data_IF_991850254665
#
_entry.id   IF_991850254665
#
_cell.length_a   1.000
_cell.length_b   1.000
_cell.length_c   1.000
_cell.angle_alpha   90.00
_cell.angle_beta   90.00
_cell.angle_gamma   90.00
#
_symmetry.space_group_name_H-M   'P 1'
#
loop_
_entity.id
_entity.type
_entity.pdbx_description
1 polymer ?
#
# COMPACT_ATOMS: atom_id res chain seq x y z
N UNK A 1 17.23 34.86 -25.85
CA UNK A 1 16.52 34.42 -25.09
C UNK A 1 15.79 32.74 -24.58
N UNK A 2 15.30 32.18 -26.06
CA UNK A 2 14.76 31.31 -25.83
C UNK A 2 15.47 29.74 -25.00
N UNK A 3 16.65 29.71 -25.26
CA UNK A 3 17.53 28.53 -24.73
C UNK A 3 18.08 29.17 -23.40
N UNK A 4 18.14 29.97 -23.05
CA UNK A 4 17.77 30.71 -21.44
C UNK A 4 16.78 30.07 -20.31
N UNK A 5 15.40 30.74 -20.86
CA UNK A 5 14.48 30.38 -20.57
C UNK A 5 13.88 28.78 -20.20
N UNK A 6 14.31 28.30 -21.24
CA UNK A 6 14.28 26.35 -21.48
C UNK A 6 15.13 26.13 -20.18
N UNK A 7 16.43 26.75 -20.23
CA UNK A 7 17.58 25.84 -19.05
C UNK A 7 17.07 26.37 -17.89
N UNK A 8 16.39 27.21 -17.44
CA UNK A 8 15.47 27.94 -16.35
C UNK A 8 14.48 27.29 -15.91
N UNK A 9 13.70 26.59 -17.16
CA UNK A 9 12.49 26.24 -16.57
C UNK A 9 12.34 24.43 -16.56
N UNK A 10 13.71 23.86 -17.02
CA UNK A 10 14.93 22.97 -16.80
C UNK A 10 14.62 22.70 -15.24
N UNK A 11 15.74 23.59 -15.15
CA UNK A 11 16.52 23.19 -13.60
C UNK A 11 15.13 23.51 -12.49
N UNK A 12 14.18 24.41 -12.43
CA UNK A 12 13.19 24.93 -11.57
C UNK A 12 12.31 23.36 -11.51
N UNK A 13 12.38 22.94 -12.76
CA UNK A 13 11.64 21.42 -12.70
C UNK A 13 12.30 20.36 -12.24
N UNK A 14 13.63 20.61 -12.35
CA UNK A 14 14.76 19.42 -11.51
C UNK A 14 14.66 19.71 -9.57
N UNK A 15 14.51 20.78 -9.40
CA UNK A 15 14.48 21.44 -8.40
C UNK A 15 13.38 20.81 -7.56
N UNK A 16 12.12 20.96 -8.55
CA UNK A 16 10.63 20.27 -7.70
C UNK A 16 10.58 18.69 -7.46
N UNK A 17 11.44 18.22 -8.55
CA UNK A 17 11.05 17.07 -8.34
C UNK A 17 11.76 16.31 -7.48
N UNK A 18 13.50 17.24 -6.97
CA UNK A 18 14.28 16.69 -5.68
C UNK A 18 13.72 16.99 -4.36
N UNK A 19 12.76 18.23 -4.10
CA UNK A 19 11.98 18.39 -3.40
C UNK A 19 10.47 17.54 -2.71
N UNK A 20 9.78 16.89 -3.84
CA UNK A 20 8.87 15.95 -3.87
C UNK A 20 9.12 14.91 -3.50
N UNK A 21 10.82 14.18 -4.14
CA UNK A 21 11.76 13.07 -3.42
C UNK A 21 12.04 13.27 -2.02
N UNK A 22 12.12 13.96 -1.47
CA UNK A 22 12.81 14.63 0.05
C UNK A 22 11.55 14.25 0.60
N UNK A 23 10.71 15.01 0.26
CA UNK A 23 8.75 14.99 1.18
C UNK A 23 8.46 13.35 0.85
N UNK A 24 8.47 12.32 -0.14
CA UNK A 24 8.12 11.60 -0.33
C UNK A 24 8.69 10.21 0.61
N UNK A 25 10.05 10.36 0.83
CA UNK A 25 10.98 10.24 2.09
C UNK A 25 10.92 10.06 2.96
N UNK A 26 10.12 11.61 3.44
CA UNK A 26 9.98 11.70 5.20
C UNK A 26 8.78 11.09 5.30
N UNK A 27 7.86 11.34 4.40
CA UNK A 27 6.34 10.46 4.61
C UNK A 27 6.44 9.27 4.40
N UNK A 28 7.32 8.26 4.33
CA UNK A 28 7.72 6.81 4.31
C UNK A 28 7.87 6.65 5.34
N UNK A 29 9.37 7.29 5.71
CA UNK A 29 9.97 7.30 7.33
C UNK A 29 8.57 7.81 8.63
N UNK A 30 7.73 8.29 8.40
CA UNK A 30 6.62 8.59 9.37
C UNK A 30 5.47 7.97 9.26
N UNK A 31 5.79 6.87 8.06
CA UNK A 31 5.23 5.79 7.82
C UNK A 31 3.59 6.36 7.67
N UNK A 32 3.47 7.41 6.71
CA UNK A 32 2.46 7.99 6.01
C UNK A 32 2.50 7.46 4.57
N UNK A 33 2.21 6.34 4.13
CA UNK A 33 2.50 6.04 2.78
C UNK A 33 1.63 6.41 1.63
N UNK A 34 0.26 6.92 2.09
CA UNK A 34 -0.20 7.61 1.42
C UNK A 34 0.41 9.19 0.56
N UNK A 35 0.82 9.67 1.54
CA UNK A 35 1.48 10.74 1.22
C UNK A 35 2.59 10.52 0.38
N UNK A 36 3.50 9.65 0.95
CA UNK A 36 4.78 9.23 0.39
C UNK A 36 4.49 8.87 -1.07
N UNK A 37 3.08 8.21 -1.33
CA UNK A 37 3.32 7.46 -2.75
C UNK A 37 2.78 8.89 -3.30
N UNK A 38 2.03 9.66 -3.03
CA UNK A 38 1.51 11.17 -3.70
C UNK A 38 2.97 11.94 -4.26
N UNK A 39 3.49 12.46 -3.01
CA UNK A 39 4.91 13.05 -3.99
C UNK A 39 5.44 12.18 -4.74
N UNK A 40 5.82 11.06 -4.28
CA UNK A 40 6.45 10.30 -5.62
C UNK A 40 5.46 10.33 -7.21
N UNK A 41 4.44 10.27 -6.85
CA UNK A 41 3.45 9.97 -8.62
C UNK A 41 4.02 11.85 -8.80
N UNK A 42 3.67 13.07 -8.14
CA UNK A 42 4.05 14.03 -8.56
C UNK A 42 5.08 14.21 -9.28
N UNK A 43 6.14 13.70 -8.47
CA UNK A 43 7.71 13.50 -9.00
C UNK A 43 7.76 13.05 -10.35
N UNK A 44 6.68 11.72 -10.63
CA UNK A 44 6.95 11.16 -11.90
C UNK A 44 5.85 11.99 -12.90
N UNK A 45 5.29 12.53 -12.30
CA UNK A 45 4.58 13.59 -13.25
C UNK A 45 5.24 14.54 -13.81
N UNK A 46 6.36 15.06 -13.07
CA UNK A 46 7.61 16.48 -13.49
C UNK A 46 8.18 15.67 -14.20
N UNK A 47 8.99 14.59 -14.27
CA UNK A 47 9.67 13.84 -14.42
C UNK A 47 9.61 12.16 -14.69
N UNK A 48 8.99 11.46 -15.97
CA UNK A 48 8.16 10.58 -16.31
C UNK A 48 9.50 9.29 -16.20
N UNK A 49 10.71 9.56 -16.57
CA UNK A 49 11.97 8.94 -16.34
C UNK A 49 12.77 8.96 -14.96
N UNK A 50 12.02 9.73 -13.67
CA UNK A 50 12.82 9.52 -12.69
C UNK A 50 12.71 8.33 -12.15
N UNK A 51 13.93 7.41 -12.04
CA UNK A 51 14.25 6.09 -11.02
C UNK A 51 13.81 6.17 -9.91
N UNK A 52 14.21 7.07 -8.99
CA UNK A 52 14.16 7.24 -7.99
C UNK A 52 12.55 7.30 -7.36
N UNK A 53 12.13 8.20 -8.41
CA UNK A 53 10.44 8.29 -7.74
C UNK A 53 9.81 6.92 -8.27
N UNK A 54 10.31 6.37 -9.50
CA UNK A 54 9.86 4.67 -10.06
C UNK A 54 9.87 3.91 -8.36
N UNK A 55 11.09 4.03 -7.74
CA UNK A 55 11.74 2.64 -6.58
C UNK A 55 10.97 3.47 -5.77
N UNK A 56 10.66 4.61 -5.37
CA UNK A 56 10.17 4.64 -4.17
C UNK A 56 8.84 4.64 -4.28
N UNK A 57 7.65 4.25 -5.32
CA UNK A 57 6.30 3.98 -5.31
C UNK A 57 6.46 2.33 -5.66
N UNK A 58 7.23 1.46 -5.96
CA UNK A 58 7.56 0.36 -5.72
C UNK A 58 7.57 -0.31 -4.70
N UNK A 59 8.49 0.90 -3.90
CA UNK A 59 8.89 0.44 -2.68
C UNK A 59 7.50 0.35 -1.52
N UNK A 60 6.72 1.55 -1.52
CA UNK A 60 5.51 1.63 -1.08
C UNK A 60 4.53 0.43 -1.47
N UNK A 61 4.26 0.27 -2.34
CA UNK A 61 3.47 -0.70 -2.71
C UNK A 61 3.52 -1.77 -2.30
N UNK A 62 4.77 -2.13 -2.33
CA UNK A 62 5.27 -3.53 -1.89
C UNK A 62 4.97 -3.77 -0.34
N UNK A 63 5.47 -2.29 0.22
CA UNK A 63 5.07 -2.61 2.05
C UNK A 63 3.43 -2.82 2.13
N UNK A 64 2.82 -1.69 1.30
CA UNK A 64 1.60 -2.09 1.35
C UNK A 64 1.05 -3.28 1.26
N UNK A 65 1.64 -4.13 0.18
CA UNK A 65 0.84 -5.98 0.29
C UNK A 65 1.52 -6.31 1.43
N UNK A 66 2.98 -6.35 1.90
CA UNK A 66 2.88 -6.98 2.88
C UNK A 66 2.17 -6.75 3.90
N UNK A 67 2.17 -5.47 4.28
CA UNK A 67 1.17 -4.93 5.41
C UNK A 67 -0.57 -5.88 5.47
N UNK A 68 -1.07 -5.64 3.90
CA UNK A 68 -2.08 -6.62 4.01
C UNK A 68 -2.10 -7.77 4.42
N UNK A 69 -1.06 -8.95 3.22
CA UNK A 69 -1.18 -10.35 3.23
C UNK A 69 -0.85 -10.38 5.30
N UNK A 70 -0.13 -9.59 5.86
CA UNK A 70 0.28 -9.91 7.55
C UNK A 70 -1.15 -9.41 8.20
N UNK A 71 -1.46 -8.75 7.82
CA UNK A 71 -3.51 -8.48 8.84
C UNK A 71 -4.18 -9.77 8.51
N UNK A 72 -4.40 -9.84 7.30
CA UNK A 72 -5.22 -11.07 6.65
C UNK A 72 -4.78 -12.54 7.07
N UNK A 73 -3.38 -12.48 7.41
CA UNK A 73 -2.83 -14.12 7.90
C UNK A 73 -2.89 -13.55 9.42
N UNK A 74 -2.73 -13.13 10.09
CA UNK A 74 -3.60 -11.92 11.59
C UNK A 74 -5.30 -12.72 11.98
N UNK A 75 -5.60 -12.36 11.06
CA UNK A 75 -6.84 -12.69 11.28
C UNK A 75 -7.65 -14.02 11.08
N UNK A 76 -7.14 -14.78 10.10
CA UNK A 76 -7.69 -15.99 9.62
C UNK A 76 -7.17 -16.83 10.85
N UNK A 77 -5.81 -16.77 11.00
CA UNK A 77 -5.12 -17.27 12.26
C UNK A 77 -6.07 -17.44 13.41
N UNK A 78 -6.51 -16.26 14.00
CA UNK A 78 -7.34 -15.77 15.10
C UNK A 78 -8.84 -16.39 14.71
N UNK A 79 -9.32 -16.60 13.45
CA UNK A 79 -10.74 -17.11 12.60
C UNK A 79 -10.50 -18.47 12.79
N UNK A 80 -9.68 -19.13 12.91
CA UNK A 80 -9.60 -20.60 12.75
C UNK A 80 -9.17 -21.30 13.81
N UNK A 81 -8.58 -20.22 15.10
CA UNK A 81 -8.91 -20.81 16.11
C UNK A 81 -9.93 -20.63 16.91
N UNK A 82 -11.02 -19.39 16.68
CA UNK A 82 -12.66 -19.50 16.91
C UNK A 82 -13.50 -20.80 16.86
N UNK A 83 -13.34 -21.02 15.17
CA UNK A 83 -13.78 -22.16 14.92
C UNK A 83 -13.59 -23.39 15.40
N UNK A 84 -12.20 -23.82 15.70
CA UNK A 84 -11.84 -25.08 16.57
C UNK A 84 -12.20 -24.72 17.85
N UNK A 85 -13.07 -23.61 18.51
CA UNK A 85 -13.81 -23.87 19.51
C UNK A 85 -15.35 -24.02 19.61
N UNK A 86 -15.74 -24.36 18.34
CA UNK A 86 -16.76 -23.89 17.94
C UNK A 86 -17.39 -22.50 18.37
N UNK A 87 -16.49 -21.59 18.00
CA UNK A 87 -17.63 -20.23 18.44
C UNK A 87 -17.29 -19.59 16.84
N UNK A 88 -18.65 -19.86 16.13
CA UNK A 88 -18.90 -19.31 15.00
C UNK A 88 -19.14 -18.24 14.43
N UNK A 89 -19.56 -17.50 15.43
CA UNK A 89 -19.78 -15.91 15.72
C UNK A 89 -18.34 -14.99 15.44
N UNK A 90 -17.57 -15.54 16.55
CA UNK A 90 -16.28 -14.94 16.59
C UNK A 90 -15.70 -15.46 15.25
N UNK A 91 -15.33 -16.48 14.66
CA UNK A 91 -15.01 -16.96 13.22
C UNK A 91 -15.68 -16.15 12.16
N UNK A 92 -16.84 -15.80 12.55
CA UNK A 92 -17.67 -15.44 11.25
C UNK A 92 -17.45 -14.08 10.87
N UNK A 93 -17.00 -12.77 12.42
CA UNK A 93 -16.98 -11.52 11.85
C UNK A 93 -15.10 -11.77 11.69
N UNK A 94 -14.31 -12.76 12.74
CA UNK A 94 -12.93 -12.52 11.99
C UNK A 94 -12.40 -12.45 10.16
N UNK A 95 -13.49 -13.02 9.94
CA UNK A 95 -13.57 -13.57 8.63
C UNK A 95 -13.83 -13.16 7.12
N UNK A 96 -14.99 -11.86 7.64
CA UNK A 96 -15.52 -10.70 6.96
C UNK A 96 -14.33 -10.12 7.39
N UNK A 97 -14.00 -10.20 8.32
CA UNK A 97 -13.03 -8.42 8.23
C UNK A 97 -11.61 -8.58 7.63
N UNK A 98 -11.32 -9.97 7.58
CA UNK A 98 -9.87 -10.50 6.83
C UNK A 98 -10.43 -10.44 4.93
N UNK A 99 -11.90 -10.52 4.76
CA UNK A 99 -12.58 -10.12 3.42
C UNK A 99 -12.50 -8.93 2.79
N UNK A 100 -12.72 -7.79 4.32
CA UNK A 100 -12.67 -6.88 3.97
C UNK A 100 -11.42 -6.02 3.91
N UNK A 101 -10.42 -6.73 4.02
CA UNK A 101 -8.98 -6.65 3.59
C UNK A 101 -8.03 -6.96 2.33
N UNK A 102 -8.59 -8.17 1.86
CA UNK A 102 -8.59 -8.60 0.83
C UNK A 102 -9.63 -9.34 0.47
N UNK A 103 -10.40 -8.95 -0.25
CA UNK A 103 -11.84 -9.53 -1.18
C UNK A 103 -11.35 -10.76 -2.06
N UNK A 104 -10.37 -11.36 -2.51
CA UNK A 104 -10.09 -12.18 -3.66
C UNK A 104 -9.39 -13.68 -2.62
N UNK A 105 -9.10 -12.88 -1.49
CA UNK A 105 -7.99 -14.24 -0.84
C UNK A 105 -9.09 -15.18 -0.39
N UNK A 106 -8.49 -16.78 -1.35
CA UNK A 106 -8.82 -17.74 -1.34
C UNK A 106 -9.22 -18.51 0.23
N UNK A 107 -8.50 -18.23 1.21
CA UNK A 107 -8.24 -18.98 2.67
C UNK A 107 -9.22 -18.09 3.45
N UNK A 108 -9.28 -17.06 3.39
CA UNK A 108 -11.03 -16.30 3.50
C UNK A 108 -12.37 -16.41 3.08
N UNK A 109 -12.08 -17.04 1.91
CA UNK A 109 -13.55 -17.47 1.08
C UNK A 109 -13.69 -19.29 1.94
N UNK A 110 -12.54 -19.69 2.05
CA UNK A 110 -12.21 -21.20 3.31
C UNK A 110 -13.32 -21.06 4.31
N UNK A 111 -12.47 -19.74 4.76
CA UNK A 111 -12.46 -20.28 6.03
C UNK A 111 -14.25 -19.78 6.44
N UNK A 112 -15.16 -18.79 5.92
CA UNK A 112 -16.49 -18.45 6.13
C UNK A 112 -17.26 -19.49 5.24
N UNK A 113 -16.44 -20.13 4.26
CA UNK A 113 -17.40 -21.81 3.77
C UNK A 113 -17.50 -22.68 4.87
N UNK A 114 -16.09 -23.07 5.46
CA UNK A 114 -16.22 -24.11 6.92
C UNK A 114 -17.81 -23.55 7.73
N UNK A 115 -17.49 -22.59 7.86
CA UNK A 115 -18.36 -21.98 9.06
C UNK A 115 -19.88 -22.06 8.70
N UNK A 116 -20.14 -21.70 7.47
CA UNK A 116 -21.71 -21.93 6.96
C UNK A 116 -21.76 -23.46 7.21
N UNK A 117 -20.78 -24.24 6.87
CA UNK A 117 -21.23 -25.82 6.97
C UNK A 117 -21.20 -26.59 8.18
N UNK A 118 -21.27 -25.67 9.38
CA UNK A 118 -21.13 -26.07 11.05
C UNK A 118 -22.40 -25.79 11.31
#
# INVERSE_FOLDING_TARGET
MKRIDEAEALKHRQDQVRVLLTQGQNALTSDNLTEAANHAREALRLDPGNVEAANLLQGIDQLREQRKKAQVNALLSKGRQALSRDDFEEAGRLGQEALSVDSANADVANLLQAIEET
#
